data_IF_283615912307
#
_entry.id   IF_283615912307
#
_cell.length_a   1.000
_cell.length_b   1.000
_cell.length_c   1.000
_cell.angle_alpha   90.00
_cell.angle_beta   90.00
_cell.angle_gamma   90.00
#
_symmetry.space_group_name_H-M   'P 1'
#
loop_
_entity.id
_entity.type
_entity.pdbx_description
1 polymer ?
#
# COMPACT_ATOMS: atom_id res chain seq x y z
N UNK A 1 -12.52 -2.66 -14.50
CA UNK A 1 -11.76 -1.74 -14.30
C UNK A 1 -11.71 -0.36 -12.45
N UNK A 2 -13.25 -0.63 -12.31
CA UNK A 2 -13.43 -0.20 -11.30
C UNK A 2 -12.81 -1.04 -9.87
N UNK A 3 -13.43 -1.96 -10.09
CA UNK A 3 -12.61 -3.77 -9.09
C UNK A 3 -11.52 -3.22 -8.75
N UNK A 4 -10.24 -3.14 -10.15
CA UNK A 4 -8.94 -3.11 -10.03
C UNK A 4 -8.44 -1.69 -9.13
N UNK A 5 -9.40 -0.57 -9.20
CA UNK A 5 -8.84 0.50 -8.74
C UNK A 5 -9.26 0.57 -7.29
N UNK A 6 -10.67 0.02 -7.01
CA UNK A 6 -11.04 -0.49 -5.91
C UNK A 6 -9.44 -1.17 -4.93
N UNK A 7 -9.67 -2.55 -5.34
CA UNK A 7 -8.46 -3.33 -4.86
C UNK A 7 -7.09 -2.59 -4.55
N UNK A 8 -6.77 -1.68 -5.40
CA UNK A 8 -5.10 -1.18 -5.60
C UNK A 8 -5.45 -0.13 -4.05
N UNK A 9 -6.79 0.67 -4.30
CA UNK A 9 -7.15 1.90 -3.12
C UNK A 9 -7.06 1.24 -1.76
N UNK A 10 -7.71 -0.13 -1.33
CA UNK A 10 -7.72 -0.84 -0.36
C UNK A 10 -6.49 -1.57 -0.06
N UNK A 11 -5.43 -2.11 -0.95
CA UNK A 11 -4.34 -2.71 -0.69
C UNK A 11 -3.49 -1.15 -0.13
N UNK A 12 -3.53 -0.06 -0.40
CA UNK A 12 -3.24 1.66 0.44
C UNK A 12 -3.09 1.38 1.59
N UNK A 13 -4.82 1.31 1.69
CA UNK A 13 -5.09 1.78 3.08
C UNK A 13 -4.81 0.66 4.21
N UNK A 14 -4.78 -0.66 3.74
CA UNK A 14 -4.23 -2.09 4.05
C UNK A 14 -2.70 -1.69 4.80
N UNK A 15 -1.86 -0.87 3.77
CA UNK A 15 -0.56 -1.06 4.29
C UNK A 15 -0.30 0.18 5.21
N UNK A 16 -0.92 1.12 5.00
CA UNK A 16 -0.91 2.35 5.81
C UNK A 16 -1.46 1.83 7.35
N UNK A 17 -2.43 1.08 7.61
CA UNK A 17 -2.87 1.20 8.59
C UNK A 17 -1.60 -0.37 9.19
N UNK A 18 -1.22 -1.16 8.57
CA UNK A 18 -0.56 -2.05 9.05
C UNK A 18 0.97 -1.32 9.41
N UNK A 19 1.20 -0.64 8.32
CA UNK A 19 2.31 0.51 9.34
C UNK A 19 2.39 0.89 10.58
N UNK A 20 1.03 1.77 10.56
CA UNK A 20 0.56 2.57 11.97
C UNK A 20 0.47 1.29 13.07
N UNK A 21 -0.15 0.13 12.88
CA UNK A 21 -0.02 -1.01 14.02
C UNK A 21 1.31 -1.19 14.38
N UNK A 22 2.31 -1.73 13.41
CA UNK A 22 3.50 -2.05 13.44
C UNK A 22 4.44 -0.64 14.14
N UNK A 23 4.18 0.24 14.11
CA UNK A 23 4.85 1.42 14.91
C UNK A 23 4.41 1.09 16.21
N UNK A 24 3.06 0.94 16.85
CA UNK A 24 2.02 1.37 17.75
C UNK A 24 2.53 0.19 18.49
N UNK A 25 2.37 -0.72 18.10
CA UNK A 25 2.52 -2.11 18.90
C UNK A 25 3.78 -2.85 19.26
N UNK A 26 4.95 -2.12 18.38
CA UNK A 26 6.53 -2.78 18.94
C UNK A 26 7.02 -1.82 19.11
N UNK A 27 7.67 -2.29 20.38
CA UNK A 27 8.85 -1.00 21.35
C UNK A 27 9.87 -1.40 20.52
N UNK A 28 10.68 -0.54 19.96
CA UNK A 28 11.71 -0.30 18.75
C UNK A 28 13.08 -0.74 19.81
N UNK A 29 13.33 -0.62 20.65
CA UNK A 29 14.28 -1.46 21.86
C UNK A 29 14.41 -2.90 21.76
N UNK A 30 13.83 -3.38 21.63
CA UNK A 30 13.17 -4.61 22.18
C UNK A 30 12.99 -5.49 21.00
N UNK A 31 11.77 -4.77 19.93
CA UNK A 31 11.66 -5.25 18.61
C UNK A 31 12.19 -4.99 17.20
N UNK A 32 13.26 -4.59 17.21
CA UNK A 32 14.34 -3.39 16.40
C UNK A 32 13.89 -4.13 14.90
N UNK A 33 14.07 -5.37 15.04
CA UNK A 33 14.18 -6.41 13.60
C UNK A 33 12.96 -6.64 12.93
N UNK A 34 12.35 -7.15 13.89
CA UNK A 34 10.59 -7.39 13.20
C UNK A 34 9.88 -6.10 12.73
N UNK A 35 10.10 -5.05 13.82
CA UNK A 35 9.61 -3.96 12.97
C UNK A 35 9.99 -3.52 12.14
N UNK A 36 11.56 -3.51 11.71
CA UNK A 36 11.93 -3.03 10.67
C UNK A 36 11.62 -4.46 9.06
N UNK A 37 11.87 -5.40 9.52
CA UNK A 37 10.89 -6.30 8.40
C UNK A 37 9.44 -6.36 8.29
N UNK A 38 8.28 -5.56 9.17
CA UNK A 38 6.98 -5.55 8.99
C UNK A 38 6.94 -4.09 8.32
N UNK A 39 7.52 -2.96 8.86
CA UNK A 39 8.05 -1.83 8.15
C UNK A 39 7.84 -2.04 6.35
N UNK A 40 9.34 -2.87 6.05
CA UNK A 40 9.50 -3.11 4.61
C UNK A 40 8.16 -3.92 3.83
N UNK A 41 7.83 -4.45 4.15
CA UNK A 41 6.56 -5.38 3.97
C UNK A 41 5.62 -4.47 3.60
N UNK A 42 5.24 -3.48 4.52
CA UNK A 42 4.27 -1.93 4.25
C UNK A 42 4.42 -1.51 3.27
N UNK A 43 5.77 -1.53 3.26
CA UNK A 43 6.66 -0.26 2.07
C UNK A 43 6.42 -0.67 0.80
N UNK A 44 6.60 -1.93 0.20
CA UNK A 44 6.80 -3.05 -0.82
C UNK A 44 4.89 -3.02 -1.08
N UNK A 45 4.11 -3.16 -0.05
CA UNK A 45 2.93 -3.17 -0.64
C UNK A 45 1.90 -1.56 -0.61
N UNK A 46 2.33 -0.88 -0.31
CA UNK A 46 1.97 0.94 -0.33
C UNK A 46 2.97 1.08 -1.89
N UNK A 47 3.86 0.76 -2.22
CA UNK A 47 4.26 0.63 -3.59
C UNK A 47 3.24 -0.06 -4.66
N UNK A 48 3.52 -0.99 -4.40
CA UNK A 48 2.42 -1.62 -5.33
C UNK A 48 1.33 -1.41 -5.42
N UNK A 49 0.76 -0.68 -4.60
CA UNK A 49 -0.65 -0.25 -4.27
C UNK A 49 -0.97 1.06 -4.91
N UNK A 50 0.26 2.11 -4.82
CA UNK A 50 0.53 3.38 -5.67
C UNK A 50 0.46 2.94 -7.10
N UNK A 51 1.73 2.24 -7.43
CA UNK A 51 2.05 1.93 -8.84
C UNK A 51 0.77 1.88 -9.71
N UNK A 52 -0.01 0.30 -8.71
CA UNK A 52 -1.39 -0.18 -9.91
C UNK A 52 -1.97 0.84 -9.34
N UNK A 53 -2.69 1.93 -8.43
CA UNK A 53 -3.91 2.55 -9.08
C UNK A 53 -3.26 4.01 -9.30
N UNK A 54 -1.84 4.16 -9.87
CA UNK A 54 -1.45 5.30 -10.94
C UNK A 54 -1.71 5.18 -12.41
N UNK A 55 -1.29 3.55 -12.63
CA UNK A 55 -1.36 3.34 -13.97
C UNK A 55 -3.11 2.40 -14.24
N UNK A 56 -3.80 2.02 -13.18
CA UNK A 56 -5.45 1.61 -13.86
C UNK A 56 -6.07 3.56 -13.80
N UNK A 57 -5.39 4.50 -13.33
CA UNK A 57 -6.22 5.75 -13.21
C UNK A 57 -5.67 6.28 -15.02
N UNK A 58 -3.92 6.31 -15.32
CA UNK A 58 -4.21 6.46 -16.63
C UNK A 58 -4.46 6.04 -17.74
N UNK A 59 -4.70 4.52 -17.25
CA UNK A 59 -5.40 4.26 -18.36
C UNK A 59 -6.77 3.66 -18.53
N UNK A 60 -7.58 4.52 -17.60
CA UNK A 60 -9.00 4.94 -17.21
C UNK A 60 -9.32 6.59 -17.88
N UNK A 61 -8.13 7.46 -18.04
CA UNK A 61 -8.54 8.63 -18.61
C UNK A 61 -8.02 8.52 -20.34
N UNK A 62 -7.21 7.82 -20.51
CA UNK A 62 -6.89 6.98 -21.94
C UNK A 62 -8.43 6.18 -22.58
N UNK A 63 -9.20 5.90 -22.09
CA UNK A 63 -10.31 4.86 -22.43
C UNK A 63 -11.47 5.81 -22.65
N UNK A 64 -11.67 6.98 -21.86
CA UNK A 64 -12.64 7.95 -22.56
C UNK A 64 -12.52 8.64 -23.52
N UNK A 65 -11.17 8.43 -24.50
CA UNK A 65 -10.34 9.46 -25.72
C UNK A 65 -10.74 8.72 -26.95
N UNK A 66 -11.46 7.67 -26.88
CA UNK A 66 -11.66 6.75 -27.81
C UNK A 66 -13.19 6.70 -28.26
#
# INVERSE_FOLDING_TARGET
MVDYINFFKSLIIISIITGALTLAATDPKKHRTIRILLLIIAGILFIIGLGGYFLMSVSNVGSYRY
#
